data_IF_847963035620
#
_entry.id   IF_847963035620
#
_cell.length_a   1.000
_cell.length_b   1.000
_cell.length_c   1.000
_cell.angle_alpha   90.00
_cell.angle_beta   90.00
_cell.angle_gamma   90.00
#
_symmetry.space_group_name_H-M   'P 1'
#
loop_
_entity.id
_entity.type
_entity.pdbx_description
1 polymer ?
#
# COMPACT_ATOMS: atom_id res chain seq x y z
N UNK A 1 36.07 -5.81 -55.33
CA UNK A 1 37.17 -4.30 -54.43
C UNK A 1 36.19 -3.93 -53.22
N UNK A 2 36.38 -3.32 -52.69
CA UNK A 2 36.26 -2.79 -51.40
C UNK A 2 35.98 -0.84 -50.98
N UNK A 3 35.35 -0.62 -50.36
CA UNK A 3 35.86 0.74 -49.70
C UNK A 3 34.18 1.72 -49.37
N UNK A 4 33.58 1.84 -48.52
CA UNK A 4 34.11 2.99 -47.27
C UNK A 4 34.25 4.05 -47.59
N UNK A 5 33.26 5.13 -46.39
CA UNK A 5 33.21 6.33 -45.95
C UNK A 5 33.28 7.75 -46.96
N UNK A 6 32.24 8.68 -46.58
CA UNK A 6 32.54 9.47 -44.63
C UNK A 6 31.26 10.38 -44.51
N UNK A 7 31.74 10.65 -43.67
CA UNK A 7 30.63 11.57 -42.58
C UNK A 7 30.78 13.29 -43.14
N UNK A 8 30.48 14.19 -42.71
CA UNK A 8 29.99 15.52 -41.84
C UNK A 8 28.39 16.31 -41.64
N UNK A 9 28.40 16.76 -40.65
CA UNK A 9 27.68 17.30 -40.55
C UNK A 9 27.60 19.15 -40.59
N UNK A 10 26.71 20.06 -40.86
CA UNK A 10 26.49 20.99 -39.57
C UNK A 10 25.60 21.74 -39.65
N UNK A 11 25.51 22.56 -38.89
CA UNK A 11 24.93 23.12 -37.14
C UNK A 11 23.85 24.27 -38.08
N UNK A 12 23.03 24.13 -36.87
CA UNK A 12 22.00 25.53 -37.10
C UNK A 12 21.94 27.25 -37.03
N UNK A 13 21.28 27.56 -37.46
CA UNK A 13 21.15 29.46 -37.22
C UNK A 13 19.56 29.60 -36.81
N UNK A 14 20.39 30.76 -36.07
CA UNK A 14 19.00 31.61 -35.40
C UNK A 14 18.55 32.75 -36.22
N UNK A 15 17.47 33.09 -35.67
CA UNK A 15 16.37 33.92 -36.33
C UNK A 15 16.18 34.95 -35.75
N UNK A 16 17.03 36.44 -36.27
CA UNK A 16 16.84 37.53 -35.99
C UNK A 16 16.02 38.69 -36.45
N UNK A 17 15.48 39.33 -36.15
CA UNK A 17 15.22 40.66 -36.65
C UNK A 17 13.87 41.75 -36.40
N UNK A 18 13.97 42.94 -36.95
CA UNK A 18 14.09 43.79 -35.71
C UNK A 18 13.52 45.19 -35.35
N UNK A 19 13.69 45.91 -34.61
CA UNK A 19 13.37 47.41 -33.95
C UNK A 19 12.57 48.49 -34.76
N UNK A 20 12.10 49.05 -33.91
CA UNK A 20 11.54 50.53 -33.64
C UNK A 20 11.09 51.10 -32.61
N UNK A 21 11.98 51.97 -31.43
CA UNK A 21 11.61 52.81 -30.58
C UNK A 21 10.17 53.78 -30.56
N UNK A 22 10.09 53.96 -29.78
CA UNK A 22 9.09 55.83 -29.58
C UNK A 22 9.15 55.69 -28.05
N UNK A 23 9.89 56.55 -27.16
CA UNK A 23 9.75 57.07 -25.61
C UNK A 23 8.71 57.82 -25.82
N UNK A 24 7.86 57.63 -24.20
CA UNK A 24 7.97 58.93 -23.56
C UNK A 24 7.60 58.93 -21.80
N UNK A 25 8.03 59.46 -21.12
CA UNK A 25 8.41 59.47 -19.18
C UNK A 25 6.45 59.71 -18.93
N UNK A 26 6.83 58.99 -17.75
CA UNK A 26 6.64 59.81 -16.23
C UNK A 26 6.27 59.13 -15.32
N UNK A 27 7.01 59.47 -14.15
CA UNK A 27 7.37 58.72 -13.13
C UNK A 27 6.42 58.81 -11.90
N UNK A 28 6.32 57.52 -11.30
CA UNK A 28 6.51 58.10 -9.79
C UNK A 28 6.87 56.48 -9.20
N UNK A 29 7.76 56.63 -8.21
CA UNK A 29 7.90 56.25 -6.93
C UNK A 29 6.73 55.00 -6.14
N UNK A 30 7.94 54.12 -5.19
CA UNK A 30 9.19 53.07 -4.75
C UNK A 30 8.92 53.09 -3.75
N UNK A 31 9.54 51.66 -3.43
CA UNK A 31 10.25 50.94 -2.85
C UNK A 31 10.73 49.62 -2.67
N UNK A 32 12.27 49.41 -3.20
CA UNK A 32 13.08 48.34 -3.06
C UNK A 32 14.10 48.26 -1.80
N UNK A 33 14.33 47.42 -1.22
CA UNK A 33 15.11 47.23 -0.14
C UNK A 33 15.85 46.28 -0.85
N UNK A 34 16.83 46.19 -1.38
CA UNK A 34 18.53 45.38 -1.49
C UNK A 34 19.09 44.92 -0.12
N UNK A 35 19.23 43.91 -0.33
CA UNK A 35 20.45 43.56 0.90
C UNK A 35 21.64 42.43 0.24
N UNK A 36 22.96 43.10 -0.09
CA UNK A 36 23.79 42.40 -1.00
C UNK A 36 24.27 41.08 0.43
N UNK A 37 24.96 40.13 -0.19
CA UNK A 37 25.63 39.59 0.60
C UNK A 37 26.68 38.99 0.27
N UNK A 38 27.99 39.35 0.13
CA UNK A 38 29.33 39.95 -0.11
C UNK A 38 30.04 38.66 0.24
N UNK A 39 31.05 37.18 -0.49
CA UNK A 39 31.50 35.90 -0.29
C UNK A 39 33.03 36.21 0.55
N UNK A 40 33.06 35.43 1.47
CA UNK A 40 34.54 35.51 2.27
C UNK A 40 35.15 33.99 2.15
N UNK A 41 36.08 34.06 1.19
CA UNK A 41 37.02 32.67 1.68
C UNK A 41 38.03 31.72 2.57
N UNK A 42 38.02 30.81 2.52
CA UNK A 42 39.16 29.41 3.25
C UNK A 42 39.24 30.26 4.90
N UNK A 43 39.22 28.51 5.31
CA UNK A 43 40.54 27.84 6.05
C UNK A 43 40.00 26.50 5.55
N UNK A 44 41.23 25.63 5.44
CA UNK A 44 41.17 24.21 5.31
C UNK A 44 41.52 23.87 7.00
N UNK A 45 40.76 22.61 7.17
CA UNK A 45 41.13 21.66 8.12
C UNK A 45 40.87 20.06 7.99
N UNK A 46 42.09 19.79 7.57
CA UNK A 46 42.14 18.26 7.54
C UNK A 46 41.26 17.13 8.75
N UNK A 47 40.69 16.46 8.59
CA UNK A 47 39.92 15.72 9.71
C UNK A 47 39.98 14.17 8.63
N UNK A 48 41.03 13.52 9.35
CA UNK A 48 41.19 12.32 8.09
C UNK A 48 40.43 11.02 9.24
N UNK A 49 39.47 10.60 8.44
CA UNK A 49 38.74 9.49 9.20
C UNK A 49 39.14 8.12 8.41
N UNK A 50 39.94 7.52 9.94
CA UNK A 50 40.18 6.21 10.15
C UNK A 50 38.81 5.49 10.32
N UNK A 51 38.72 3.92 9.17
CA UNK A 51 37.79 3.29 9.66
C UNK A 51 38.58 2.26 10.70
N UNK A 52 38.41 2.23 12.24
CA UNK A 52 38.19 0.89 12.62
C UNK A 52 37.02 -0.13 13.00
N UNK A 53 37.51 -1.00 12.61
CA UNK A 53 36.45 -2.19 12.39
C UNK A 53 36.97 -2.88 13.99
N UNK A 54 36.07 -3.10 14.36
CA UNK A 54 36.08 -3.81 16.14
C UNK A 54 35.53 -5.60 15.45
N UNK A 55 36.53 -6.42 15.46
CA UNK A 55 35.80 -7.71 15.57
C UNK A 55 35.54 -7.97 16.98
N UNK A 56 34.81 -8.80 17.22
CA UNK A 56 34.20 -9.19 18.66
C UNK A 56 33.75 -10.50 17.89
N UNK A 57 34.61 -11.76 19.31
CA UNK A 57 34.49 -13.05 18.90
C UNK A 57 33.24 -13.88 19.80
N UNK A 58 33.44 -15.08 19.76
CA UNK A 58 32.69 -16.41 19.73
C UNK A 58 32.47 -16.52 21.26
N UNK A 59 30.93 -16.41 21.76
CA UNK A 59 31.00 -16.82 22.79
C UNK A 59 29.55 -17.97 22.46
N UNK A 60 29.73 -19.43 23.17
CA UNK A 60 28.26 -20.31 22.74
C UNK A 60 27.97 -20.26 24.08
N UNK A 61 26.40 -20.05 23.74
CA UNK A 61 25.38 -21.00 24.43
C UNK A 61 23.78 -20.84 23.70
N UNK A 62 22.80 -22.23 23.98
CA UNK A 62 21.91 -22.87 24.28
C UNK A 62 20.51 -22.21 22.53
N UNK A 63 20.21 -23.17 22.42
CA UNK A 63 19.50 -23.00 21.41
C UNK A 63 17.91 -22.85 21.58
N UNK A 64 17.22 -21.77 21.04
CA UNK A 64 15.73 -21.43 21.21
C UNK A 64 15.51 -21.26 19.83
N UNK A 65 14.53 -22.35 18.99
CA UNK A 65 14.43 -21.88 17.37
C UNK A 65 13.82 -20.98 17.22
N UNK A 66 13.98 -19.77 17.11
CA UNK A 66 13.82 -18.47 16.14
C UNK A 66 14.92 -18.45 15.15
N UNK A 67 14.41 -18.45 13.82
CA UNK A 67 15.48 -18.22 12.71
C UNK A 67 15.43 -17.05 12.77
N UNK A 68 16.59 -16.10 13.67
CA UNK A 68 16.88 -14.82 13.14
C UNK A 68 18.47 -15.28 12.75
N UNK A 69 18.63 -15.94 11.68
CA UNK A 69 19.58 -16.43 11.01
C UNK A 69 20.13 -15.22 10.21
N UNK A 70 19.49 -14.63 9.45
CA UNK A 70 19.66 -13.35 8.56
C UNK A 70 20.60 -12.19 9.20
N UNK A 71 21.66 -11.94 8.62
CA UNK A 71 22.73 -11.18 9.34
C UNK A 71 22.11 -9.57 8.22
N UNK A 72 22.21 -8.30 9.26
CA UNK A 72 21.68 -7.18 8.82
C UNK A 72 21.80 -6.73 7.39
N UNK A 73 22.88 -7.03 6.78
CA UNK A 73 23.24 -7.05 5.61
C UNK A 73 22.29 -7.60 4.02
N UNK A 74 21.49 -9.12 4.92
CA UNK A 74 20.34 -9.47 3.89
C UNK A 74 19.32 -9.05 3.63
N UNK A 75 18.89 -7.77 5.07
CA UNK A 75 18.02 -7.35 4.80
C UNK A 75 18.07 -5.54 4.08
N UNK A 76 18.93 -5.67 3.73
CA UNK A 76 19.39 -4.45 3.05
C UNK A 76 18.72 -4.13 1.62
N UNK A 77 17.86 -3.31 1.31
CA UNK A 77 17.42 -2.60 0.03
C UNK A 77 17.16 -1.17 0.15
N UNK A 78 17.65 -0.30 -1.05
CA UNK A 78 17.73 0.58 -1.10
C UNK A 78 16.59 0.46 -1.90
N UNK A 79 15.46 1.85 -1.79
CA UNK A 79 14.19 1.79 -2.10
C UNK A 79 14.29 3.55 -3.33
N UNK A 80 15.34 2.77 -4.57
CA UNK A 80 15.26 3.48 -5.56
C UNK A 80 13.86 4.42 -6.24
N UNK A 81 12.90 4.54 -6.15
CA UNK A 81 12.02 4.51 -6.81
C UNK A 81 10.80 5.67 -6.08
N UNK A 82 11.22 6.13 -5.14
CA UNK A 82 10.70 7.14 -4.24
C UNK A 82 9.50 8.14 -4.91
N UNK A 83 9.17 8.38 -6.13
CA UNK A 83 8.30 8.96 -7.22
C UNK A 83 7.06 9.14 -7.19
N UNK A 84 5.98 9.20 -6.56
CA UNK A 84 6.06 10.66 -5.73
C UNK A 84 5.96 10.25 -4.82
N UNK A 85 5.65 9.56 -3.91
CA UNK A 85 6.01 8.96 -2.42
C UNK A 85 6.64 8.22 -2.03
N UNK A 86 7.81 8.61 -1.44
CA UNK A 86 8.93 7.44 -0.53
C UNK A 86 8.23 6.86 0.45
N UNK A 87 8.58 5.40 0.01
CA UNK A 87 8.20 4.51 0.78
C UNK A 87 9.37 3.51 2.01
N UNK A 88 8.88 4.27 3.23
CA UNK A 88 9.46 3.28 4.20
C UNK A 88 9.56 1.83 4.36
N UNK A 89 10.60 0.81 4.89
CA UNK A 89 12.30 1.40 5.40
C UNK A 89 13.08 1.26 4.27
N UNK A 90 13.48 2.62 4.17
CA UNK A 90 14.88 3.06 2.95
C UNK A 90 15.92 2.16 2.52
N UNK A 91 15.90 1.20 3.76
CA UNK A 91 17.53 0.69 3.58
C UNK A 91 16.91 -0.71 4.54
N UNK A 92 16.78 -1.27 5.47
CA UNK A 92 16.20 -2.63 6.11
C UNK A 92 15.10 -2.75 5.68
N UNK A 93 14.34 -3.88 5.17
CA UNK A 93 13.37 -4.59 5.23
C UNK A 93 13.89 -6.47 5.71
N UNK A 94 13.26 -6.57 7.01
CA UNK A 94 13.01 -7.43 7.36
C UNK A 94 11.80 -8.61 7.03
N UNK A 95 12.26 -9.64 6.43
CA UNK A 95 10.79 -10.52 5.89
C UNK A 95 10.68 -11.40 7.27
N UNK A 96 9.15 -11.94 7.57
CA UNK A 96 8.82 -12.57 7.84
C UNK A 96 7.92 -13.95 6.89
N UNK A 97 8.36 -15.17 7.10
CA UNK A 97 7.53 -15.99 6.49
C UNK A 97 6.66 -16.75 7.12
N UNK A 98 5.47 -16.61 6.79
CA UNK A 98 4.68 -17.52 7.69
C UNK A 98 3.89 -19.17 6.56
N UNK A 99 3.31 -20.18 7.22
CA UNK A 99 2.46 -21.42 6.76
C UNK A 99 0.95 -20.82 6.79
N UNK A 100 0.54 -20.34 6.01
CA UNK A 100 -0.77 -20.31 6.29
C UNK A 100 -1.73 -21.86 5.37
N UNK A 101 -1.24 -22.17 4.51
CA UNK A 101 -1.75 -23.75 4.40
C UNK A 101 -0.53 -24.41 4.19
N UNK A 102 -0.05 -25.66 4.79
CA UNK A 102 0.59 -26.62 5.28
C UNK A 102 1.11 -27.27 3.57
N UNK A 103 2.06 -26.54 2.95
CA UNK A 103 2.96 -27.11 1.82
C UNK A 103 2.39 -26.71 0.58
N UNK A 104 1.27 -25.47 0.65
CA UNK A 104 0.70 -25.17 -0.42
C UNK A 104 0.67 -23.67 -0.40
N UNK A 105 0.68 -22.60 0.38
CA UNK A 105 0.39 -21.55 0.69
C UNK A 105 1.31 -20.70 1.91
N UNK A 106 1.80 -19.83 1.64
CA UNK A 106 2.88 -18.85 2.26
C UNK A 106 3.07 -17.73 2.53
N UNK A 107 3.18 -16.70 3.35
CA UNK A 107 2.92 -15.37 2.87
C UNK A 107 4.36 -14.90 3.84
N UNK A 108 4.52 -13.50 3.29
CA UNK A 108 5.66 -12.88 2.86
C UNK A 108 5.52 -11.29 3.54
N UNK A 109 5.91 -10.83 4.26
CA UNK A 109 5.48 -9.81 5.11
C UNK A 109 6.62 -8.91 5.55
N UNK A 110 6.81 -7.71 4.96
CA UNK A 110 7.40 -6.64 5.52
C UNK A 110 7.11 -5.26 6.01
N UNK A 111 8.05 -4.70 7.17
CA UNK A 111 7.43 -3.61 7.47
C UNK A 111 7.15 -2.06 6.11
N UNK A 112 5.90 -1.55 5.94
CA UNK A 112 5.75 -0.29 4.74
C UNK A 112 5.10 0.63 5.29
N UNK A 113 6.05 1.37 5.57
CA UNK A 113 5.41 3.16 5.55
C UNK A 113 5.22 3.95 4.52
N UNK A 114 4.51 4.99 5.19
CA UNK A 114 4.16 5.97 3.85
C UNK A 114 5.22 7.13 4.15
N UNK A 115 6.07 7.83 3.43
CA UNK A 115 6.68 8.56 3.68
C UNK A 115 7.73 8.91 4.31
N UNK A 116 7.92 10.02 4.97
CA UNK A 116 9.02 9.71 6.28
C UNK A 116 8.58 9.77 7.42
N UNK A 117 7.38 8.91 7.94
CA UNK A 117 6.47 8.94 9.13
C UNK A 117 7.15 7.56 9.54
N UNK A 118 6.76 7.60 10.73
CA UNK A 118 6.77 6.56 11.69
C UNK A 118 5.52 5.52 11.36
N UNK A 119 4.14 6.28 10.83
CA UNK A 119 3.03 5.27 10.72
C UNK A 119 3.72 4.12 9.64
N UNK A 120 3.21 3.20 10.15
CA UNK A 120 3.76 1.65 9.23
C UNK A 120 2.78 0.70 9.51
N UNK A 121 2.62 -0.28 8.36
CA UNK A 121 1.82 -1.21 7.95
C UNK A 121 2.71 -2.51 7.45
N UNK A 122 2.05 -3.71 7.87
CA UNK A 122 2.83 -4.74 7.00
C UNK A 122 2.36 -4.44 5.43
N UNK A 123 3.01 -4.67 4.46
CA UNK A 123 3.01 -5.20 3.14
C UNK A 123 3.08 -6.94 3.10
N UNK A 124 2.20 -7.51 2.65
CA UNK A 124 2.10 -9.40 2.23
C UNK A 124 2.42 -9.05 0.94
N UNK A 125 3.31 -10.17 0.61
CA UNK A 125 2.99 -11.06 -0.59
C UNK A 125 2.60 -12.64 -0.65
N UNK A 126 2.02 -13.10 -1.37
CA UNK A 126 1.37 -14.66 -1.14
C UNK A 126 2.05 -15.34 -2.10
N UNK A 127 2.39 -16.84 -1.92
CA UNK A 127 2.82 -17.87 -2.63
C UNK A 127 2.44 -19.13 -2.93
N UNK A 128 2.15 -19.51 -3.45
CA UNK A 128 1.05 -20.82 -4.14
C UNK A 128 2.15 -21.59 -4.38
N UNK A 129 2.03 -22.52 -4.36
CA UNK A 129 2.69 -23.12 -5.13
C UNK A 129 1.14 -24.72 -6.04
N UNK A 130 1.55 -23.95 -7.00
CA UNK A 130 1.02 -25.42 -8.36
C UNK A 130 1.00 -26.77 -8.64
N UNK A 131 -0.03 -27.33 -9.10
CA UNK A 131 0.14 -28.32 -9.20
C UNK A 131 1.56 -28.44 -10.72
N UNK A 132 1.23 -27.95 -11.30
CA UNK A 132 2.68 -27.73 -12.46
C UNK A 132 3.98 -28.11 -11.45
N UNK A 133 4.20 -27.90 -10.18
CA UNK A 133 5.42 -27.83 -9.37
C UNK A 133 5.72 -26.89 -9.09
N UNK A 134 5.85 -25.32 -9.58
CA UNK A 134 6.42 -24.31 -9.49
C UNK A 134 5.68 -23.42 -8.67
N UNK A 135 5.66 -21.85 -8.57
CA UNK A 135 5.21 -20.99 -7.66
C UNK A 135 4.61 -20.11 -8.50
N UNK A 136 3.20 -19.26 -7.56
CA UNK A 136 2.67 -18.48 -8.51
C UNK A 136 3.15 -17.62 -7.25
N UNK A 137 2.77 -16.33 -7.30
CA UNK A 137 3.82 -14.89 -6.07
C UNK A 137 2.82 -13.92 -6.86
N UNK A 138 1.50 -13.70 -6.11
CA UNK A 138 1.01 -12.44 -5.33
C UNK A 138 1.06 -11.53 -4.90
N UNK A 139 1.20 -10.14 -5.61
CA UNK A 139 1.32 -9.43 -4.48
C UNK A 139 3.17 -8.76 -4.15
N UNK A 140 3.93 -9.03 -4.98
CA UNK A 140 5.32 -8.91 -4.49
C UNK A 140 6.04 -7.69 -3.98
N UNK A 141 6.75 -8.31 -2.42
CA UNK A 141 7.28 -7.49 -1.60
C UNK A 141 9.01 -7.17 -1.96
N UNK A 142 10.01 -6.47 -1.07
CA UNK A 142 10.85 -5.81 -1.89
C UNK A 142 11.71 -7.02 -1.62
N UNK A 143 12.54 -7.41 -2.82
CA UNK A 143 13.80 -8.80 -2.93
C UNK A 143 14.26 -8.37 -1.92
N UNK A 144 14.65 -7.89 -0.89
CA UNK A 144 15.92 -8.70 0.14
C UNK A 144 16.46 -9.57 -0.30
N UNK A 145 17.43 -10.02 -0.06
CA UNK A 145 18.40 -11.45 -0.14
C UNK A 145 17.94 -12.46 0.69
N UNK A 146 17.52 -11.68 2.14
CA UNK A 146 16.67 -12.60 3.12
C UNK A 146 15.22 -13.42 2.19
N UNK A 147 14.05 -12.14 1.68
CA UNK A 147 13.31 -12.64 1.27
C UNK A 147 13.61 -13.66 0.05
N UNK A 148 14.45 -13.72 -0.34
CA UNK A 148 14.98 -13.99 -1.93
C UNK A 148 15.19 -15.90 -1.27
N UNK A 149 15.70 -15.70 -0.36
CA UNK A 149 16.62 -17.28 -0.08
C UNK A 149 15.06 -17.76 0.91
N UNK A 150 14.28 -17.04 1.43
CA UNK A 150 13.04 -17.99 2.14
C UNK A 150 12.13 -18.16 1.01
N UNK A 151 11.83 -17.66 -0.23
CA UNK A 151 11.51 -18.19 -1.36
C UNK A 151 11.96 -19.37 -2.08
N UNK A 152 13.24 -18.99 -2.22
CA UNK A 152 14.23 -20.68 -2.67
C UNK A 152 14.16 -21.77 -1.49
N UNK A 153 14.20 -21.77 -0.41
CA UNK A 153 13.92 -22.97 0.45
C UNK A 153 12.05 -23.67 -0.26
N UNK A 154 11.34 -22.64 -0.75
CA UNK A 154 10.30 -23.62 -0.86
C UNK A 154 10.59 -24.78 -1.99
N UNK A 155 12.01 -24.91 -2.60
CA UNK A 155 12.27 -25.51 -3.53
C UNK A 155 11.13 -26.02 -4.91
N UNK A 156 11.23 -24.62 -4.93
CA UNK A 156 9.90 -24.93 -6.55
C UNK A 156 10.67 -23.62 -7.44
N UNK A 157 10.04 -23.60 -8.83
CA UNK A 157 10.27 -22.47 -9.10
C UNK A 157 9.68 -21.33 -9.59
N UNK A 158 9.66 -20.44 -9.45
CA UNK A 158 8.57 -18.75 -9.44
C UNK A 158 8.21 -18.97 -11.11
N UNK A 159 6.97 -19.52 -11.29
CA UNK A 159 6.56 -19.34 -12.85
C UNK A 159 5.63 -18.38 -13.37
N UNK A 160 5.02 -17.81 -11.46
CA UNK A 160 3.79 -16.44 -11.92
C UNK A 160 4.42 -15.03 -11.44
N UNK A 161 3.80 -14.19 -11.46
CA UNK A 161 4.74 -13.17 -10.97
C UNK A 161 3.27 -12.13 -10.86
N UNK A 162 2.48 -11.84 -9.99
CA UNK A 162 1.34 -11.01 -10.24
C UNK A 162 1.16 -10.09 -9.50
N UNK A 163 0.83 -8.63 -10.30
CA UNK A 163 0.21 -7.69 -9.33
C UNK A 163 -0.96 -6.99 -9.45
N UNK A 164 -1.81 -7.25 -8.75
CA UNK A 164 -3.51 -7.22 -8.31
C UNK A 164 -3.87 -6.42 -8.55
N UNK A 165 -3.33 -4.68 -8.42
CA UNK A 165 -3.85 -3.48 -8.02
C UNK A 165 -2.72 -2.95 -8.58
N UNK A 166 -3.76 -1.64 -9.21
CA UNK A 166 -2.72 -0.41 -9.28
C UNK A 166 -1.95 0.47 -8.55
N UNK A 167 -1.97 0.29 -7.62
CA UNK A 167 -1.55 0.86 -6.11
C UNK A 167 0.18 0.89 -6.57
N UNK A 168 0.63 1.78 -5.66
CA UNK A 168 1.78 2.09 -5.63
C UNK A 168 2.72 0.99 -5.16
N UNK A 169 2.78 1.36 -4.10
CA UNK A 169 3.29 0.52 -2.64
C UNK A 169 3.00 -1.49 -3.13
N UNK A 170 2.12 -1.94 -4.04
CA UNK A 170 2.07 -3.00 -4.50
C UNK A 170 2.99 -3.26 -5.78
N UNK A 171 2.96 -1.82 -6.62
CA UNK A 171 3.40 -1.49 -7.90
C UNK A 171 5.14 -1.91 -7.62
N UNK A 172 5.34 -0.91 -6.89
CA UNK A 172 6.79 -0.54 -7.00
C UNK A 172 8.20 -1.91 -6.89
N UNK A 173 8.06 -3.12 -6.11
CA UNK A 173 8.54 -4.17 -6.30
C UNK A 173 8.83 -5.09 -7.02
N UNK A 174 7.42 -5.47 -8.08
CA UNK A 174 7.16 -5.93 -9.54
C UNK A 174 8.39 -6.06 -9.91
N UNK A 175 9.00 -4.89 -10.04
CA UNK A 175 10.26 -5.03 -11.39
C UNK A 175 11.14 -5.57 -11.01
N UNK A 176 11.67 -5.33 -9.53
CA UNK A 176 12.73 -5.53 -8.92
C UNK A 176 12.56 -6.80 -8.60
N UNK A 177 11.89 -7.38 -8.16
CA UNK A 177 11.11 -9.40 -8.09
C UNK A 177 11.43 -9.99 -9.44
N UNK A 178 11.02 -9.46 -10.25
CA UNK A 178 11.06 -10.16 -11.75
C UNK A 178 12.42 -9.97 -11.71
N UNK A 179 13.29 -9.28 -12.00
CA UNK A 179 14.54 -9.52 -11.93
C UNK A 179 15.62 -10.80 -11.04
N UNK A 180 14.78 -10.71 -10.34
CA UNK A 180 15.39 -12.23 -9.33
C UNK A 180 14.99 -13.79 -10.02
N UNK A 181 13.89 -13.49 -10.67
CA UNK A 181 12.94 -14.76 -11.30
C UNK A 181 12.50 -14.36 -12.46
N UNK A 182 14.51 -13.85 -13.56
CA UNK A 182 13.81 -13.71 -15.33
C UNK A 182 13.13 -15.07 -15.86
N UNK A 183 12.60 -16.06 -15.54
CA UNK A 183 11.91 -16.99 -16.01
C UNK A 183 11.11 -17.08 -15.63
N UNK A 184 10.04 -16.01 -14.84
CA UNK A 184 8.75 -16.11 -14.54
C UNK A 184 8.02 -15.08 -15.13
N UNK A 185 6.83 -15.52 -15.61
CA UNK A 185 5.68 -14.28 -16.66
C UNK A 185 5.37 -13.79 -15.32
N UNK A 186 5.30 -12.28 -15.74
CA UNK A 186 4.72 -11.04 -14.97
C UNK A 186 3.08 -11.09 -15.84
N UNK A 187 2.10 -10.75 -14.64
CA UNK A 187 0.70 -10.46 -15.24
C UNK A 187 0.52 -9.44 -13.83
N UNK A 188 -0.24 -8.27 -14.70
CA UNK A 188 -0.91 -7.45 -14.16
C UNK A 188 -2.25 -6.82 -14.17
N UNK A 189 -2.88 -6.36 -12.97
CA UNK A 189 -4.18 -5.80 -13.09
C UNK A 189 -4.18 -5.09 -14.12
N UNK A 190 -5.20 -4.93 -15.12
CA UNK A 190 -6.01 -4.01 -16.58
C UNK A 190 -5.55 -2.17 -15.55
N UNK A 191 -5.67 -1.42 -16.45
CA UNK A 191 -5.51 -0.05 -16.21
C UNK A 191 -4.74 0.46 -15.39
N UNK A 192 -3.60 -0.01 -15.47
CA UNK A 192 -2.14 0.48 -14.15
C UNK A 192 -1.94 1.96 -14.24
N UNK A 193 -1.72 2.59 -13.47
CA UNK A 193 -1.99 3.89 -13.68
C UNK A 193 -0.90 4.44 -12.42
N UNK A 194 -0.50 5.30 -12.72
CA UNK A 194 0.70 5.60 -11.65
C UNK A 194 0.06 7.58 -11.11
N UNK A 195 0.15 7.84 -9.98
CA UNK A 195 -0.10 9.52 -9.36
C UNK A 195 1.23 9.86 -9.21
N UNK A 196 1.18 11.43 -9.55
CA UNK A 196 0.34 12.10 -10.91
C UNK A 196 0.43 12.11 -11.76
N UNK A 197 1.39 11.26 -12.47
CA UNK A 197 1.53 10.80 -13.93
C UNK A 197 1.25 9.79 -14.26
N UNK A 198 0.22 9.12 -15.66
CA UNK A 198 0.42 7.84 -16.05
C UNK A 198 1.87 7.40 -16.67
N UNK A 199 2.64 6.92 -15.99
CA UNK A 199 4.01 6.73 -15.99
C UNK A 199 3.64 5.10 -16.67
N UNK A 200 4.24 4.76 -17.82
CA UNK A 200 4.21 3.26 -18.39
C UNK A 200 5.10 2.42 -17.25
N UNK A 201 4.57 0.96 -17.43
CA UNK A 201 5.03 0.10 -16.17
C UNK A 201 6.53 -0.45 -16.71
N UNK A 202 7.37 -0.12 -17.85
CA UNK A 202 8.50 -0.21 -18.44
C UNK A 202 9.55 0.67 -17.27
N UNK A 203 8.60 2.17 -16.59
CA UNK A 203 9.43 3.12 -15.65
C UNK A 203 9.83 2.14 -14.65
N UNK A 204 8.77 1.71 -14.13
CA UNK A 204 8.92 0.87 -12.76
C UNK A 204 9.63 -0.70 -12.89
N UNK A 205 10.49 -0.90 -14.18
CA UNK A 205 11.05 -1.69 -14.72
C UNK A 205 10.08 -3.48 -15.04
N UNK A 206 8.77 -3.08 -15.07
CA UNK A 206 8.26 -4.21 -15.03
C UNK A 206 7.70 -4.16 -17.22
N UNK A 207 8.50 -5.14 -17.58
CA UNK A 207 9.17 -5.80 -19.26
C UNK A 207 7.69 -6.95 -19.22
N UNK A 208 7.24 -6.58 -20.30
CA UNK A 208 6.41 -7.92 -21.35
C UNK A 208 5.31 -8.98 -20.01
N UNK A 209 5.00 -7.75 -19.53
CA UNK A 209 3.44 -8.41 -18.34
C UNK A 209 2.44 -8.17 -19.34
N UNK A 210 1.74 -9.68 -18.95
CA UNK A 210 0.08 -9.75 -19.56
C UNK A 210 -0.65 -9.09 -18.44
N UNK A 211 -1.55 -8.45 -19.42
CA UNK A 211 -3.09 -8.08 -18.65
C UNK A 211 -4.00 -9.22 -18.14
N UNK A 212 -4.00 -9.20 -16.88
CA UNK A 212 -5.09 -9.96 -16.16
C UNK A 212 -6.92 -9.69 -16.78
N UNK A 213 -7.42 -10.43 -17.22
CA UNK A 213 -8.88 -10.31 -18.00
C UNK A 213 -10.23 -11.02 -16.50
N UNK A 214 -11.21 -10.32 -16.27
CA UNK A 214 -12.28 -10.86 -15.83
C UNK A 214 -12.21 -12.24 -16.34
N UNK A 215 -12.08 -13.05 -14.74
CA UNK A 215 -12.76 -14.97 -15.31
C UNK A 215 -12.65 -15.20 -16.31
N UNK A 216 -10.83 -15.00 -16.61
CA UNK A 216 -10.24 -15.72 -17.91
C UNK A 216 -9.83 -17.03 -17.75
N UNK A 217 -10.54 -17.82 -18.39
CA UNK A 217 -9.63 -19.35 -18.26
C UNK A 217 -8.83 -19.48 -19.26
N UNK A 218 -8.28 -18.89 -19.73
CA UNK A 218 -6.42 -18.86 -20.77
C UNK A 218 -5.67 -18.59 -20.02
N UNK A 219 -5.75 -17.86 -19.04
CA UNK A 219 -4.38 -18.12 -17.73
C UNK A 219 -4.20 -19.46 -17.33
N UNK A 220 -2.76 -19.26 -17.44
CA UNK A 220 -1.92 -20.67 -17.16
C UNK A 220 -2.59 -21.53 -15.88
N UNK A 221 -2.77 -20.81 -15.06
CA UNK A 221 -3.54 -21.34 -13.58
C UNK A 221 -5.07 -21.78 -13.33
N UNK A 222 -5.81 -21.26 -14.39
CA UNK A 222 -7.15 -21.41 -13.92
C UNK A 222 -8.02 -22.57 -13.30
N UNK A 223 -7.58 -23.28 -13.74
CA UNK A 223 -8.36 -25.02 -13.16
C UNK A 223 -8.01 -24.93 -11.82
N UNK A 224 -7.02 -24.02 -10.98
CA UNK A 224 -6.68 -23.89 -9.75
C UNK A 224 -6.73 -22.48 -9.01
N UNK A 225 -6.91 -21.20 -9.63
CA UNK A 225 -6.77 -20.07 -9.38
C UNK A 225 -7.73 -19.55 -10.27
N UNK A 226 -9.07 -19.11 -9.49
CA UNK A 226 -9.83 -17.86 -10.08
C UNK A 226 -9.64 -16.64 -10.05
N UNK A 227 -10.43 -15.62 -11.25
CA UNK A 227 -9.93 -14.54 -10.49
C UNK A 227 -10.80 -13.50 -10.80
N UNK A 228 -11.35 -12.84 -10.19
CA UNK A 228 -12.16 -11.45 -10.85
C UNK A 228 -11.94 -10.26 -10.35
N UNK A 229 -11.94 -9.13 -11.44
CA UNK A 229 -11.80 -7.95 -11.48
C UNK A 229 -12.54 -6.81 -11.65
N UNK A 230 -12.26 -6.11 -10.17
CA UNK A 230 -12.78 -5.12 -10.10
C UNK A 230 -12.36 -3.71 -10.76
N UNK A 231 -12.77 -3.10 -12.08
CA UNK A 231 -12.04 -2.38 -12.59
C UNK A 231 -13.07 -1.05 -12.86
N UNK A 232 -12.16 0.24 -12.58
CA UNK A 232 -13.57 1.74 -12.83
C UNK A 232 -12.74 2.21 -12.66
N UNK A 233 -12.56 2.66 -13.97
CA UNK A 233 -12.24 4.06 -14.56
C UNK A 233 -12.58 5.70 -13.89
N UNK A 234 -13.77 5.27 -13.73
CA UNK A 234 -14.45 6.90 -13.02
C UNK A 234 -14.80 6.89 -11.42
N UNK A 235 -13.84 6.87 -11.05
CA UNK A 235 -13.70 7.02 -9.17
C UNK A 235 -13.35 8.42 -9.57
N UNK A 236 -12.01 9.13 -10.13
CA UNK A 236 -11.43 9.83 -10.30
C UNK A 236 -10.10 10.41 -11.62
N UNK A 237 -9.35 11.18 -11.56
CA UNK A 237 -8.30 11.48 -12.05
C UNK A 237 -7.38 9.91 -12.57
N UNK A 238 -7.43 9.15 -11.26
CA UNK A 238 -6.90 7.65 -11.33
C UNK A 238 -7.90 6.42 -11.88
N UNK A 239 -7.97 5.55 -12.33
CA UNK A 239 -8.91 4.53 -11.52
C UNK A 239 -8.60 3.72 -10.43
N UNK A 240 -9.47 2.83 -9.89
CA UNK A 240 -9.16 1.88 -9.64
C UNK A 240 -9.50 0.81 -10.06
N UNK A 241 -8.62 -0.20 -9.60
CA UNK A 241 -8.55 -1.74 -9.92
C UNK A 241 -7.87 -2.49 -8.95
N UNK A 242 -8.36 -3.42 -8.72
CA UNK A 242 -8.22 -4.56 -7.79
C UNK A 242 -8.63 -5.74 -8.46
N UNK A 243 -7.95 -7.41 -8.58
CA UNK A 243 -8.32 -8.44 -8.58
C UNK A 243 -8.12 -9.07 -7.79
N UNK A 244 -9.09 -9.94 -7.33
CA UNK A 244 -9.48 -11.07 -6.25
C UNK A 244 -9.17 -12.02 -7.15
N UNK A 245 -8.40 -12.86 -5.87
CA UNK A 245 -8.22 -14.52 -7.10
C UNK A 245 -8.72 -15.42 -6.00
N UNK A 246 -8.93 -16.50 -6.07
CA UNK A 246 -9.51 -17.81 -5.33
C UNK A 246 -8.98 -19.18 -5.51
N UNK A 247 -7.89 -19.74 -4.63
CA UNK A 247 -7.48 -20.68 -4.98
C UNK A 247 -8.29 -22.05 -4.54
N UNK A 248 -9.14 -22.68 -5.49
CA UNK A 248 -10.18 -23.52 -5.23
C UNK A 248 -9.89 -24.69 -4.20
N UNK A 249 -8.41 -25.39 -4.24
CA UNK A 249 -8.02 -26.59 -3.27
C UNK A 249 -8.11 -26.27 -1.83
N UNK A 250 -7.39 -24.95 -1.34
CA UNK A 250 -7.70 -24.43 -0.18
C UNK A 250 -9.16 -23.82 -0.04
N UNK A 251 -9.40 -23.37 -0.62
CA UNK A 251 -10.57 -22.76 -0.35
C UNK A 251 -10.59 -21.19 0.25
N UNK A 252 -9.44 -20.50 0.06
CA UNK A 252 -8.69 -19.32 0.22
C UNK A 252 -8.91 -18.31 -0.78
N UNK A 253 -9.58 -16.86 -0.14
CA UNK A 253 -9.91 -15.63 -1.18
C UNK A 253 -8.50 -14.97 -1.02
N UNK A 254 -7.94 -14.01 -2.17
CA UNK A 254 -6.98 -13.48 -1.83
C UNK A 254 -7.18 -12.27 -2.33
N UNK A 255 -7.09 -11.13 -1.85
CA UNK A 255 -7.67 -9.93 -1.98
C UNK A 255 -6.70 -9.26 -1.88
N UNK A 256 -6.60 -7.62 -1.96
CA UNK A 256 -5.49 -6.50 -1.75
C UNK A 256 -5.81 -5.54 -0.89
N UNK A 257 -6.57 -4.88 -1.16
CA UNK A 257 -6.91 -3.79 -0.08
C UNK A 257 -8.28 -4.00 0.08
N UNK A 258 -9.57 -4.36 -0.56
CA UNK A 258 -10.72 -4.57 -1.00
C UNK A 258 -11.51 -4.64 0.81
N UNK A 259 -9.95 -5.41 1.58
CA UNK A 259 -10.79 -5.34 2.95
C UNK A 259 -9.51 -6.30 3.75
N UNK A 260 -9.61 -5.51 5.20
CA UNK A 260 -8.63 -5.99 5.93
C UNK A 260 -9.22 -6.31 7.31
N UNK A 261 -8.57 -7.22 8.01
CA UNK A 261 -8.36 -7.35 9.38
C UNK A 261 -7.46 -6.50 10.39
N UNK A 262 -7.95 -5.71 11.18
CA UNK A 262 -7.43 -4.84 12.22
C UNK A 262 -6.95 -5.95 13.07
N UNK A 263 -5.31 -6.61 13.50
CA UNK A 263 -5.25 -6.84 14.58
C UNK A 263 -5.28 -6.25 15.85
N UNK A 264 -5.47 -6.85 17.14
CA UNK A 264 -5.09 -6.77 18.74
C UNK A 264 -4.03 -6.11 18.87
N UNK A 265 -2.97 -6.74 18.47
CA UNK A 265 -1.78 -6.47 18.62
C UNK A 265 -0.77 -6.38 16.91
N UNK A 266 -0.03 -5.35 17.11
CA UNK A 266 1.02 -5.20 15.78
C UNK A 266 1.29 -6.70 15.30
N UNK A 267 1.92 -6.33 13.61
CA UNK A 267 2.65 -8.11 12.81
C UNK A 267 4.04 -7.43 13.70
N UNK A 268 4.39 -9.00 13.46
CA UNK A 268 5.82 -9.21 13.74
C UNK A 268 6.85 -8.65 12.94
N UNK A 269 6.54 -8.10 12.10
CA UNK A 269 6.88 -7.33 11.09
C UNK A 269 7.12 -5.90 11.35
N UNK A 270 6.27 -5.45 12.01
CA UNK A 270 6.27 -3.82 12.40
C UNK A 270 7.70 -3.65 13.36
N UNK A 271 8.22 -2.43 13.47
CA UNK A 271 9.73 -2.35 13.91
C UNK A 271 9.17 -1.45 15.19
N UNK A 272 9.72 -2.73 15.98
CA UNK A 272 9.75 -1.95 17.66
C UNK A 272 9.92 -0.48 17.77
N UNK A 273 10.87 0.15 17.18
CA UNK A 273 11.11 1.49 16.91
C UNK A 273 10.04 2.24 16.51
N UNK A 274 9.33 1.96 15.78
CA UNK A 274 8.35 3.14 15.17
C UNK A 274 6.66 2.88 15.90
N UNK A 275 6.86 1.68 16.80
CA UNK A 275 6.00 1.36 17.66
C UNK A 275 6.26 2.29 18.83
N UNK A 276 7.16 3.00 19.05
CA UNK A 276 7.93 3.61 20.40
C UNK A 276 7.37 5.42 19.82
N UNK A 277 7.89 5.61 18.79
CA UNK A 277 8.13 6.84 18.32
C UNK A 277 6.79 7.14 18.34
N UNK A 278 5.33 6.30 17.43
CA UNK A 278 4.13 6.78 17.56
C UNK A 278 3.45 6.67 18.85
N UNK A 279 4.21 6.04 19.96
CA UNK A 279 3.56 6.28 21.10
C UNK A 279 3.47 7.29 22.09
N UNK A 280 5.01 8.12 21.25
CA UNK A 280 5.37 9.47 21.54
C UNK A 280 4.64 10.65 21.71
N UNK A 281 4.08 11.42 22.19
CA UNK A 281 3.13 13.01 22.01
C UNK A 281 3.73 13.94 21.25
N UNK A 282 3.95 13.31 20.10
CA UNK A 282 4.62 14.04 18.89
C UNK A 282 3.58 14.58 18.05
N UNK A 283 4.16 15.56 17.13
CA UNK A 283 3.26 16.96 17.01
C UNK A 283 1.80 16.27 16.35
N UNK A 284 1.77 15.21 15.68
CA UNK A 284 0.06 14.62 15.07
C UNK A 284 -0.84 14.97 16.92
N UNK A 285 -0.43 14.00 17.35
CA UNK A 285 -0.83 14.41 19.10
C UNK A 285 -0.99 15.63 19.34
N UNK A 286 -0.20 16.70 19.67
CA UNK A 286 -0.52 18.10 19.69
C UNK A 286 -1.58 18.24 18.89
N UNK A 287 -1.43 18.67 17.40
CA UNK A 287 -2.47 19.05 17.15
C UNK A 287 -3.65 18.61 17.10
N UNK A 288 -4.25 17.02 17.40
CA UNK A 288 -5.32 16.59 17.42
C UNK A 288 -5.75 16.84 18.86
N UNK A 289 -4.91 17.53 19.93
CA UNK A 289 -4.98 17.58 21.15
C UNK A 289 -6.20 18.86 21.37
N UNK A 290 -6.32 19.84 20.18
CA UNK A 290 -7.01 20.91 20.39
C UNK A 290 -7.07 21.53 21.15
N UNK A 291 -5.86 22.33 21.36
CA UNK A 291 -5.06 23.12 22.76
C UNK A 291 -5.22 22.56 23.96
N UNK A 292 -5.57 21.73 24.40
CA UNK A 292 -5.30 20.81 25.65
C UNK A 292 -3.61 20.48 25.87
N UNK A 293 -3.14 21.32 27.23
CA UNK A 293 -1.80 20.76 27.64
C UNK A 293 -1.54 19.11 27.24
N UNK A 294 -0.84 19.28 26.56
CA UNK A 294 0.09 17.37 26.11
C UNK A 294 1.18 17.82 26.68
N UNK A 295 1.29 17.08 27.90
CA UNK A 295 2.75 16.83 28.35
C UNK A 295 3.87 15.86 26.98
N UNK A 296 4.88 16.15 27.43
CA UNK A 296 5.89 15.38 26.66
C UNK A 296 6.53 14.49 27.93
N UNK A 297 6.05 13.48 27.88
CA UNK A 297 6.53 12.19 28.52
C UNK A 297 7.53 11.47 27.73
N UNK A 298 8.40 11.13 28.57
CA UNK A 298 9.65 10.30 28.03
C UNK A 298 8.81 8.86 27.47
N UNK A 299 8.73 7.91 26.31
CA UNK A 299 8.23 6.56 26.11
C UNK A 299 9.41 5.82 26.72
N UNK A 300 8.88 4.97 27.69
CA UNK A 300 9.93 3.48 27.93
C UNK A 300 9.67 2.43 27.01
N UNK A 301 10.28 1.65 26.76
CA UNK A 301 10.39 0.50 25.63
C UNK A 301 9.32 -0.63 26.75
N UNK A 302 8.06 -0.87 26.84
CA UNK A 302 6.97 -2.06 27.70
C UNK A 302 6.38 -2.26 26.78
N UNK A 303 5.13 -3.11 27.16
CA UNK A 303 4.50 -4.21 26.17
C UNK A 303 2.94 -2.72 26.49
N UNK A 304 2.74 -1.92 27.06
CA UNK A 304 2.16 -1.02 27.01
C UNK A 304 2.32 0.46 26.16
N UNK A 305 3.42 0.90 26.15
CA UNK A 305 3.77 1.67 25.19
C UNK A 305 3.69 0.83 23.51
N UNK A 306 4.19 -0.09 23.46
CA UNK A 306 4.13 -0.59 22.34
C UNK A 306 2.83 -0.71 21.45
N UNK A 307 2.02 -1.28 22.35
CA UNK A 307 0.18 -1.47 22.23
C UNK A 307 -0.16 -0.27 21.87
N UNK A 308 0.12 1.11 22.60
CA UNK A 308 -0.31 2.38 22.30
C UNK A 308 0.42 2.92 21.39
N UNK A 309 1.57 2.48 20.66
CA UNK A 309 1.64 3.02 19.58
C UNK A 309 1.55 2.05 18.42
N UNK A 310 0.76 1.29 18.51
CA UNK A 310 0.15 0.46 17.84
C UNK A 310 -1.10 0.73 17.16
N UNK A 311 -2.05 1.16 18.29
CA UNK A 311 -3.61 1.61 18.20
C UNK A 311 -3.43 3.20 17.97
N UNK A 312 -2.33 3.85 17.93
CA UNK A 312 -2.39 5.49 17.50
C UNK A 312 -1.93 5.13 15.94
N UNK A 313 -1.50 4.65 15.41
CA UNK A 313 -0.57 4.24 14.02
C UNK A 313 -1.73 3.45 13.55
N UNK A 314 -2.88 2.48 14.06
CA UNK A 314 -3.62 1.83 13.12
C UNK A 314 -4.66 2.99 12.27
N UNK A 315 -5.01 4.21 13.86
CA UNK A 315 -6.15 5.17 13.58
C UNK A 315 -5.73 6.05 12.49
N UNK A 316 -4.08 6.22 12.81
CA UNK A 316 -3.29 7.19 11.53
C UNK A 316 -3.75 6.70 10.14
N UNK A 317 -3.41 5.30 9.85
CA UNK A 317 -3.56 4.83 8.74
C UNK A 317 -4.79 4.47 8.42
N UNK A 318 -6.08 4.31 9.06
CA UNK A 318 -7.51 4.01 8.65
C UNK A 318 -8.01 5.84 8.33
N UNK A 319 -7.80 6.54 9.11
CA UNK A 319 -8.46 7.99 8.77
C UNK A 319 -7.63 9.27 8.56
N UNK A 320 -6.40 9.04 8.50
CA UNK A 320 -5.19 10.07 7.95
C UNK A 320 -4.92 11.03 8.83
N UNK A 321 -6.25 11.53 10.17
CA UNK A 321 -6.21 12.44 10.91
C UNK A 321 -7.02 11.83 11.60
N UNK A 322 -7.09 10.63 12.75
CA UNK A 322 -8.34 10.62 13.89
C UNK A 322 -8.36 12.06 14.81
N UNK A 323 -9.49 11.65 15.65
CA UNK A 323 -10.15 12.66 16.45
C UNK A 323 -9.12 12.95 17.96
N UNK A 324 -8.93 11.38 18.17
CA UNK A 324 -8.42 11.41 19.40
C UNK A 324 -7.09 10.44 19.30
N UNK A 325 -5.79 10.90 19.09
CA UNK A 325 -4.48 10.31 19.51
C UNK A 325 -4.44 10.06 21.24
N UNK A 326 -4.48 11.07 21.91
CA UNK A 326 -4.12 11.00 23.14
C UNK A 326 -4.78 9.79 23.93
N UNK A 327 -5.89 9.27 23.50
CA UNK A 327 -6.86 7.88 23.75
C UNK A 327 -7.31 7.30 23.29
N UNK A 328 -6.23 6.48 21.91
CA UNK A 328 -6.47 5.65 21.02
C UNK A 328 -7.77 4.25 21.09
N UNK A 329 -8.13 4.13 22.29
CA UNK A 329 -8.10 2.64 23.08
C UNK A 329 -9.83 2.62 22.32
N UNK A 330 -10.31 3.80 22.73
CA UNK A 330 -12.09 3.49 22.64
C UNK A 330 -12.44 3.41 21.00
N UNK A 331 -11.88 4.11 20.32
CA UNK A 331 -11.81 3.92 19.00
C UNK A 331 -11.18 2.89 18.17
N UNK A 332 -9.68 2.58 18.59
CA UNK A 332 -9.24 1.05 18.22
C UNK A 332 -10.32 -0.24 18.39
N UNK A 333 -11.08 0.34 19.68
CA UNK A 333 -11.60 -0.89 20.30
C UNK A 333 -12.57 -1.65 18.84
N UNK A 334 -12.92 -0.33 18.13
CA UNK A 334 -14.76 -0.36 17.78
C UNK A 334 -13.92 -0.64 16.33
N UNK A 335 -12.98 -1.02 15.83
CA UNK A 335 -12.65 -1.97 14.80
C UNK A 335 -11.69 -3.23 14.76
N UNK A 336 -10.90 -2.92 15.92
CA UNK A 336 -9.89 -3.62 15.78
C UNK A 336 -10.48 -5.72 16.22
N UNK A 337 -9.88 -6.32 15.46
CA UNK A 337 -10.56 -7.71 15.66
C UNK A 337 -11.79 -8.02 14.07
N UNK A 338 -12.36 -6.85 13.55
CA UNK A 338 -13.08 -7.07 12.72
C UNK A 338 -12.62 -7.47 11.60
N UNK A 339 -13.07 -7.65 10.47
CA UNK A 339 -12.97 -7.55 8.79
C UNK A 339 -14.10 -6.26 8.22
N UNK A 340 -13.21 -5.94 8.00
CA UNK A 340 -13.77 -4.44 6.82
C UNK A 340 -13.27 -3.89 5.99
N UNK A 341 -14.00 -3.39 5.52
CA UNK A 341 -13.63 -2.43 4.26
C UNK A 341 -13.00 -1.49 4.84
N UNK A 342 -11.64 -0.70 4.84
CA UNK A 342 -11.11 0.52 5.16
C UNK A 342 -11.93 1.64 5.26
N UNK A 343 -11.90 2.42 6.20
CA UNK A 343 -12.54 4.14 5.67
C UNK A 343 -11.97 4.73 4.34
N UNK A 344 -10.82 4.65 4.21
CA UNK A 344 -10.28 5.37 3.47
C UNK A 344 -10.57 4.90 1.89
N UNK A 345 -10.28 3.62 1.67
CA UNK A 345 -11.52 2.71 0.24
C UNK A 345 -12.66 2.81 0.18
N UNK A 346 -13.66 2.79 1.24
CA UNK A 346 -14.78 2.99 1.23
C UNK A 346 -15.51 4.33 1.08
N UNK A 347 -14.26 5.40 1.20
CA UNK A 347 -14.76 6.76 1.51
C UNK A 347 -14.45 7.42 0.33
N UNK A 348 -12.95 7.07 -0.44
CA UNK A 348 -12.73 7.59 -1.21
C UNK A 348 -12.56 6.77 -2.61
N UNK A 349 -13.09 5.51 -2.30
CA UNK A 349 -13.28 4.65 -3.65
C UNK A 349 -14.56 4.17 -3.85
N UNK A 350 -14.82 3.68 -2.94
CA UNK A 350 -16.25 2.32 -3.55
C UNK A 350 -17.31 3.52 -2.71
N UNK A 351 -17.29 4.24 -2.67
CA UNK A 351 -18.53 4.95 -2.47
C UNK A 351 -18.87 6.12 -3.44
N UNK A 352 -17.78 5.61 -4.41
CA UNK A 352 -18.09 6.54 -5.96
C UNK A 352 -18.40 5.47 -6.84
N UNK A 353 -18.56 4.09 -6.74
CA UNK A 353 -18.69 3.50 -7.94
C UNK A 353 -19.67 1.77 -7.26
N UNK A 354 -20.44 2.29 -6.26
CA UNK A 354 -21.05 1.34 -5.71
C UNK A 354 -21.63 0.02 -5.92
N UNK A 355 -22.16 0.57 -7.46
CA UNK A 355 -23.12 -0.43 -8.41
C UNK A 355 -22.04 -1.90 -8.77
N UNK A 356 -20.79 -1.30 -8.85
CA UNK A 356 -19.79 -1.63 -9.31
C UNK A 356 -19.17 -2.73 -8.24
N UNK A 357 -18.50 -2.10 -7.31
CA UNK A 357 -18.06 -2.74 -6.08
C UNK A 357 -19.34 -3.97 -5.82
N UNK A 358 -20.74 -3.46 -5.43
CA UNK A 358 -22.05 -4.35 -5.31
C UNK A 358 -21.76 -5.71 -6.10
N UNK A 359 -21.59 -5.50 -7.34
CA UNK A 359 -21.57 -6.56 -8.41
C UNK A 359 -20.24 -7.55 -7.93
N UNK A 360 -19.23 -6.57 -8.05
CA UNK A 360 -18.11 -7.47 -7.51
C UNK A 360 -17.99 -8.64 -6.52
N UNK A 361 -18.77 -7.66 -5.40
CA UNK A 361 -18.74 -9.00 -4.48
C UNK A 361 -20.19 -9.68 -4.34
N UNK A 362 -21.00 -9.91 -5.04
CA UNK A 362 -21.92 -10.58 -5.04
C UNK A 362 -21.33 -11.33 -6.22
N UNK A 363 -20.71 -11.13 -6.98
CA UNK A 363 -20.27 -12.23 -8.17
C UNK A 363 -18.96 -13.34 -7.04
N UNK A 364 -18.14 -12.45 -6.36
CA UNK A 364 -17.06 -13.10 -5.47
C UNK A 364 -18.02 -14.43 -4.40
N UNK A 365 -18.86 -13.64 -4.12
CA UNK A 365 -19.87 -14.40 -2.69
C UNK A 365 -20.89 -15.71 -3.11
N UNK A 366 -21.15 -15.11 -4.70
CA UNK A 366 -22.23 -16.17 -5.50
C UNK A 366 -21.46 -17.64 -5.77
N UNK A 367 -20.08 -17.03 -6.30
CA UNK A 367 -19.22 -17.79 -7.41
C UNK A 367 -18.35 -19.06 -6.61
N UNK A 368 -17.48 -18.54 -5.29
CA UNK A 368 -16.79 -18.89 -4.90
C UNK A 368 -16.89 -19.37 -3.23
N UNK A 369 -16.51 -20.27 -2.82
CA UNK A 369 -16.90 -21.28 -1.93
C UNK A 369 -15.84 -21.13 -0.97
N UNK A 370 -14.94 -19.88 -0.33
CA UNK A 370 -13.76 -19.83 0.44
C UNK A 370 -14.56 -19.84 1.73
N UNK A 371 -13.18 -20.48 2.55
CA UNK A 371 -13.24 -20.21 3.98
C UNK A 371 -12.18 -19.47 4.49
N UNK A 372 -11.62 -18.37 3.92
CA UNK A 372 -10.31 -18.01 4.48
C UNK A 372 -10.24 -16.88 3.29
N UNK A 373 -9.81 -15.92 4.36
CA UNK A 373 -9.40 -14.53 3.38
C UNK A 373 -7.93 -14.05 3.82
N UNK A 374 -6.86 -14.00 2.96
CA UNK A 374 -5.76 -13.37 2.80
C UNK A 374 -5.76 -11.88 2.47
N UNK A 375 -5.79 -10.75 2.81
CA UNK A 375 -5.40 -9.36 2.42
C UNK A 375 -3.98 -9.00 2.16
N UNK A 376 -3.86 -8.09 1.33
CA UNK A 376 -2.35 -7.47 1.71
C UNK A 376 -1.88 -6.75 3.15
N UNK A 377 -2.73 -6.30 3.68
CA UNK A 377 -2.95 -5.56 4.52
C UNK A 377 -3.02 -6.31 6.04
N UNK A 378 -2.22 -5.69 7.03
CA UNK A 378 -2.93 -6.04 8.35
C UNK A 378 -2.63 -7.80 8.42
N UNK A 379 -3.62 -8.01 9.55
CA UNK A 379 -3.64 -9.93 9.41
C UNK A 379 -4.15 -10.63 8.69
N UNK A 380 -3.37 -12.00 8.50
CA UNK A 380 -3.56 -12.90 7.34
C UNK A 380 -3.07 -13.82 7.69
N UNK A 381 -3.30 -15.52 7.72
CA UNK A 381 -4.87 -15.87 6.99
C UNK A 381 -6.30 -15.50 8.12
N UNK A 382 -7.29 -15.19 7.35
CA UNK A 382 -8.50 -14.77 8.26
C UNK A 382 -9.46 -15.84 8.26
N UNK A 383 -9.93 -16.54 9.55
CA UNK A 383 -11.30 -16.93 9.01
C UNK A 383 -12.66 -16.58 8.78
N UNK A 384 -12.50 -16.64 7.86
CA UNK A 384 -13.68 -15.52 6.98
C UNK A 384 -13.98 -16.71 6.09
N UNK A 385 -16.07 -16.76 5.53
CA UNK A 385 -16.59 -16.78 4.04
C UNK A 385 -17.48 -15.92 3.82
N UNK A 386 -18.37 -16.44 3.11
CA UNK A 386 -19.39 -15.45 2.27
C UNK A 386 -20.18 -14.26 3.33
N UNK A 387 -20.20 -15.17 3.97
CA UNK A 387 -21.15 -14.15 5.11
C UNK A 387 -20.47 -12.68 6.09
N UNK A 388 -19.19 -13.04 6.19
CA UNK A 388 -18.39 -11.76 7.04
C UNK A 388 -17.78 -11.06 5.85
N UNK A 389 -17.44 -11.47 4.88
CA UNK A 389 -17.43 -10.66 3.22
C UNK A 389 -18.56 -9.45 2.91
N UNK A 390 -19.88 -10.21 3.25
CA UNK A 390 -20.61 -9.47 2.56
C UNK A 390 -21.17 -8.39 3.62
N UNK A 391 -20.65 -8.77 4.79
CA UNK A 391 -21.25 -7.98 6.27
C UNK A 391 -20.07 -6.98 6.18
N UNK A 392 -18.69 -6.63 5.22
CA UNK A 392 -17.96 -5.90 5.71
C UNK A 392 -18.47 -4.72 4.32
N UNK A 393 -19.00 -5.45 3.36
CA UNK A 393 -19.24 -4.60 2.52
C UNK A 393 -20.99 -3.97 3.01
N UNK A 394 -21.90 -4.37 3.70
CA UNK A 394 -23.09 -3.81 4.03
C UNK A 394 -23.32 -2.77 3.99
N UNK A 395 -22.53 -1.42 4.13
CA UNK A 395 -22.39 0.02 3.61
C UNK A 395 -23.44 0.58 2.07
N UNK A 396 -22.85 -0.45 1.38
CA UNK A 396 -22.95 -0.32 0.19
C UNK A 396 -24.83 -0.71 0.01
N UNK A 397 -25.40 -0.97 1.06
CA UNK A 397 -26.67 -1.40 0.93
C UNK A 397 -27.64 0.35 1.05
N UNK A 398 -26.76 1.11 2.40
CA UNK A 398 -27.76 2.62 2.31
C UNK A 398 -26.83 3.35 1.04
N UNK A 399 -25.92 3.54 0.50
CA UNK A 399 -25.70 3.73 -0.94
C UNK A 399 -26.31 3.41 -2.02
N UNK A 400 -26.94 2.45 -2.06
CA UNK A 400 -28.07 1.86 -3.42
C UNK A 400 -29.44 2.01 -3.37
N UNK A 401 -29.65 1.95 -1.97
CA UNK A 401 -31.54 1.95 -1.56
C UNK A 401 -31.72 0.70 -2.07
N UNK A 402 -32.96 0.42 -1.77
CA UNK A 402 -34.14 -0.48 -2.25
C UNK A 402 -34.07 -0.81 -3.56
N UNK A 403 -34.19 -0.03 -4.59
CA UNK A 403 -33.64 -0.39 -5.78
C UNK A 403 -33.18 -1.24 -6.48
N UNK A 404 -31.94 -1.24 -5.94
CA UNK A 404 -30.59 -2.33 -6.30
C UNK A 404 -31.22 -3.96 -5.35
N UNK A 405 -32.04 -4.12 -4.85
CA UNK A 405 -32.65 -4.88 -3.79
C UNK A 405 -33.24 -5.86 -4.93
N UNK A 406 -33.15 -6.39 -6.03
CA UNK A 406 -34.02 -6.84 -6.97
C UNK A 406 -33.86 -8.55 -6.60
N UNK A 407 -32.95 -9.06 -5.94
CA UNK A 407 -32.10 -10.12 -5.32
C UNK A 407 -32.00 -10.28 -3.68
N UNK A 408 -32.56 -11.19 -3.28
CA UNK A 408 -33.07 -11.19 -1.84
C UNK A 408 -31.32 -10.70 -1.42
N UNK A 409 -31.03 -9.52 -0.27
CA UNK A 409 -30.29 -9.24 -0.13
C UNK A 409 -29.31 -9.97 0.77
N UNK A 410 -28.59 -11.29 0.60
CA UNK A 410 -27.62 -12.10 1.62
C UNK A 410 -27.14 -11.56 2.60
N UNK A 411 -26.92 -10.07 2.59
CA UNK A 411 -26.07 -8.88 3.25
C UNK A 411 -27.35 -8.88 4.40
N UNK A 412 -28.88 -8.88 3.79
CA UNK A 412 -29.51 -8.06 5.02
C UNK A 412 -30.12 -9.02 6.15
N UNK A 413 -29.81 -11.00 5.37
CA UNK A 413 -30.17 -11.95 6.50
C UNK A 413 -29.02 -12.06 7.35
N UNK A 414 -28.19 -11.72 6.96
CA UNK A 414 -26.57 -11.66 7.76
C UNK A 414 -26.10 -10.42 8.81
N UNK A 415 -26.54 -9.03 8.53
CA UNK A 415 -26.34 -7.75 8.73
C UNK A 415 -27.33 -7.78 10.52
N UNK A 416 -28.51 -8.23 10.09
CA UNK A 416 -29.13 -8.20 11.53
C UNK A 416 -28.44 -8.83 12.54
N UNK A 417 -27.36 -10.01 12.33
CA UNK A 417 -26.71 -10.85 13.60
C UNK A 417 -25.04 -10.23 13.67
N UNK A 418 -24.52 -9.26 12.43
CA UNK A 418 -23.35 -9.22 12.74
C UNK A 418 -23.04 -7.71 12.98
N UNK A 419 -23.94 -7.16 13.01
CA UNK A 419 -24.00 -5.51 13.08
C UNK A 419 -23.81 -4.54 12.29
N UNK A 420 -24.13 -3.30 11.80
CA UNK A 420 -24.11 -3.00 10.66
C UNK A 420 -22.35 -2.71 10.76
N UNK A 421 -21.75 -2.28 9.22
CA UNK A 421 -20.41 -2.03 9.71
C UNK A 421 -20.28 -0.64 9.25
N UNK A 422 -21.32 0.23 8.84
CA UNK A 422 -21.43 1.52 8.79
C UNK A 422 -21.03 2.11 10.62
N UNK A 423 -21.64 0.85 11.73
CA UNK A 423 -21.73 1.55 12.91
C UNK A 423 -19.71 1.55 13.49
N UNK A 424 -18.98 0.58 13.11
CA UNK A 424 -17.68 0.91 13.11
C UNK A 424 -16.48 1.83 13.07
N UNK A 425 -17.39 3.17 13.16
CA UNK A 425 -16.12 4.08 12.58
C UNK A 425 -16.90 5.30 13.08
N UNK A 426 -16.39 5.86 14.35
CA UNK A 426 -16.40 6.72 15.65
C UNK A 426 -16.90 7.82 14.16
N UNK A 427 -17.55 8.82 14.31
CA UNK A 427 -18.21 10.28 13.29
C UNK A 427 -16.75 11.01 13.97
N UNK A 428 -16.33 11.36 15.00
CA UNK A 428 -15.61 12.22 15.16
C UNK A 428 -14.11 11.84 14.25
N UNK A 429 -13.69 10.63 14.24
CA UNK A 429 -12.42 10.05 13.13
C UNK A 429 -12.57 10.49 11.99
N UNK A 430 -13.74 9.92 11.49
CA UNK A 430 -14.55 10.35 9.79
C UNK A 430 -13.78 11.87 9.58
N UNK A 431 -14.07 12.63 10.42
CA UNK A 431 -14.14 14.24 9.91
C UNK A 431 -13.40 14.35 9.10
N UNK A 432 -11.60 14.52 9.32
CA UNK A 432 -10.37 14.24 8.14
C UNK A 432 -11.08 13.91 6.91
N UNK A 433 -10.87 12.60 6.72
CA UNK A 433 -11.44 12.18 5.80
C UNK A 433 -12.41 12.33 4.74
N UNK A 434 -13.80 12.89 5.59
CA UNK A 434 -14.87 13.31 5.23
C UNK A 434 -14.21 14.66 4.47
N UNK A 435 -13.85 15.85 4.96
CA UNK A 435 -13.33 16.80 4.54
C UNK A 435 -12.19 16.70 3.75
N UNK A 436 -11.68 15.74 3.56
CA UNK A 436 -10.39 15.62 2.23
C UNK A 436 -11.18 15.34 1.69
N UNK A 437 -12.23 14.17 1.17
CA UNK A 437 -13.32 13.71 0.05
C UNK A 437 -14.02 14.66 -0.61
N UNK A 438 -14.57 15.98 0.81
CA UNK A 438 -15.29 16.84 0.15
C UNK A 438 -14.00 17.86 -0.89
N UNK A 439 -13.13 17.96 -0.27
CA UNK A 439 -11.98 19.11 -1.09
C UNK A 439 -11.41 18.07 -2.65
N UNK A 440 -11.38 17.19 -2.59
CA UNK A 440 -10.76 16.50 -3.74
C UNK A 440 -11.97 16.10 -4.34
N UNK A 441 -13.42 16.18 -4.25
CA UNK A 441 -15.02 16.25 -4.83
C UNK A 441 -14.25 18.10 -5.17
N UNK A 442 -14.40 19.39 -4.97
CA UNK A 442 -14.34 20.39 -5.39
C UNK A 442 -13.65 20.74 -6.05
N UNK A 443 -11.89 19.93 -6.25
CA UNK A 443 -11.29 20.10 -7.06
C UNK A 443 -11.35 19.42 -8.59
N UNK A 444 -12.57 18.63 -8.23
CA UNK A 444 -12.27 17.70 -9.63
C UNK A 444 -11.52 16.07 -9.83
N UNK A 445 -10.81 16.38 -8.44
CA UNK A 445 -9.89 14.67 -8.34
C UNK A 445 -10.84 13.60 -8.27
N UNK A 446 -11.51 13.45 -7.92
CA UNK A 446 -12.50 12.46 -7.35
C UNK A 446 -14.00 12.66 -7.88
N UNK A 447 -15.08 11.62 -8.28
CA UNK A 447 -16.33 11.68 -8.08
C UNK A 447 -16.74 11.89 -6.99
N UNK A 448 -18.05 12.75 -7.23
CA UNK A 448 -18.82 12.76 -5.79
C UNK A 448 -19.17 11.25 -5.42
N UNK A 449 -19.55 11.43 -4.68
CA UNK A 449 -20.08 10.23 -3.83
C UNK A 449 -21.53 9.57 -4.13
N UNK A 450 -22.01 8.79 -5.03
CA UNK A 450 -23.63 8.19 -5.03
C UNK A 450 -23.90 8.35 -3.92
N UNK A 451 -24.98 9.10 -3.74
CA UNK A 451 -26.03 9.15 -2.49
C UNK A 451 -27.45 8.03 -3.55
N UNK A 452 -28.05 7.30 -2.68
CA UNK A 452 -28.81 6.33 -2.88
C UNK A 452 -30.54 7.29 -2.58
N UNK A 453 -30.32 8.36 -1.76
CA UNK A 453 -31.18 9.51 -2.06
C UNK A 453 -31.08 10.22 -2.93
N UNK A 454 -31.88 10.58 -3.74
CA UNK A 454 -32.58 11.14 -4.43
C UNK A 454 -34.11 11.66 -4.05
N UNK A 455 -33.83 12.85 -2.90
CA UNK A 455 -35.44 13.29 -3.41
C UNK A 455 -35.98 13.64 -4.28
#
# INVERSE_FOLDING_TARGET
MVALVAVSSPKSTVFQSPISLRDSNSSFVGNSFSLQLKPRKSQKKDCNFGLVVASAGSGATTTVAGSDSGGSADRFYFNITGFPFPLGPFLNRRTTRTEAVKGSIWLFEQEQALGFSSVSTNIRMTVIKLKSGGLWVHAPIAPTKECIELVKELGAPVEYIVLPTFAYEHKIFVGPFSRKFPKAQVWVAPRQWSWPLNLPLEFFGIFRAKILQNEDPSTPWANEIEQKVLSSPEVGIGPYVEVAFYHKQSRTLLVTDAVIYVPKKPPECINKEYLLESAKNGLAVKILSKGKKVLDEPVVDNEINRQKGWERMVLQILFLGPSNLLEPNASFAQMSQKLIVSPIVKTLVFSKVPEKVRDWIDGIARDWKFKRIIPAHFAGPIKAGRAELLAAFAFLDELLGERYVTRPSLSLLFTSLMGKAASYFPPDDMKTLSSLDQFLVSVGAVKKTVSGRKR
#
